data_IF_883647729712
#
_entry.id   IF_883647729712
#
_cell.length_a   1.000
_cell.length_b   1.000
_cell.length_c   1.000
_cell.angle_alpha   90.00
_cell.angle_beta   90.00
_cell.angle_gamma   90.00
#
_symmetry.space_group_name_H-M   'P 1'
#
loop_
_entity.id
_entity.type
_entity.pdbx_description
1 polymer ?
#
# COMPACT_ATOMS: atom_id res chain seq x y z
N UNK A 1 -18.12 -6.05 -8.08
CA UNK A 1 -17.42 -4.96 -7.60
C UNK A 1 -15.95 -5.05 -8.72
N UNK A 2 -16.00 -3.78 -9.04
CA UNK A 2 -14.57 -3.54 -9.97
C UNK A 2 -13.66 -2.71 -8.77
N UNK A 3 -12.28 -3.47 -8.36
CA UNK A 3 -11.63 -3.08 -6.92
C UNK A 3 -10.28 -2.86 -8.33
N UNK A 4 -9.65 -1.70 -7.93
CA UNK A 4 -8.48 -0.84 -8.06
C UNK A 4 -7.10 -1.12 -6.55
N UNK A 5 -6.02 -2.14 -6.61
CA UNK A 5 -5.10 -1.83 -5.70
C UNK A 5 -4.02 -1.26 -5.99
N UNK A 6 -3.83 -0.26 -4.95
CA UNK A 6 -2.33 0.86 -5.89
C UNK A 6 -0.99 -0.11 -4.86
N UNK A 7 -0.13 -0.36 -5.52
CA UNK A 7 1.13 -0.64 -4.45
C UNK A 7 2.41 -0.61 -5.64
N UNK A 8 3.65 0.10 -4.87
CA UNK A 8 5.12 -0.01 -5.49
C UNK A 8 5.13 -0.90 -6.22
N UNK A 9 5.43 -2.01 -6.42
CA UNK A 9 5.37 -3.28 -7.50
C UNK A 9 4.90 -4.32 -6.44
N UNK A 10 5.14 -5.72 -7.54
CA UNK A 10 4.27 -7.23 -6.99
C UNK A 10 5.53 -8.42 -7.27
N UNK A 11 6.63 -7.41 -7.92
CA UNK A 11 7.91 -8.28 -8.30
C UNK A 11 9.35 -8.61 -6.61
N UNK A 12 8.84 -8.23 -5.47
CA UNK A 12 9.51 -8.34 -4.16
C UNK A 12 8.43 -9.90 -3.78
N UNK A 13 9.53 -10.40 -2.55
CA UNK A 13 9.03 -11.41 -2.36
C UNK A 13 8.50 -11.23 -0.85
N UNK A 14 8.28 -9.50 -0.45
CA UNK A 14 7.60 -9.08 0.07
C UNK A 14 6.67 -10.28 1.21
N UNK A 15 5.90 -9.60 2.33
CA UNK A 15 4.80 -9.85 3.20
C UNK A 15 3.66 -8.81 2.53
N UNK A 16 3.62 -7.62 1.96
CA UNK A 16 2.56 -6.83 1.60
C UNK A 16 2.28 -7.32 0.20
N UNK A 17 2.85 -8.08 -0.67
CA UNK A 17 3.22 -8.40 -1.85
C UNK A 17 2.56 -10.33 -1.60
N UNK A 18 2.70 -10.54 -1.06
CA UNK A 18 2.43 -12.06 -0.89
C UNK A 18 0.59 -11.83 -0.23
N UNK A 19 0.41 -10.87 0.44
CA UNK A 19 -1.23 -10.32 1.05
C UNK A 19 -2.15 -10.16 -0.01
N UNK A 20 -1.67 -9.08 -0.82
CA UNK A 20 -2.18 -8.81 -1.80
C UNK A 20 -2.66 -9.79 -2.96
N UNK A 21 -1.75 -10.69 -3.47
CA UNK A 21 -1.62 -11.87 -4.38
C UNK A 21 -3.02 -12.75 -3.86
N UNK A 22 -2.59 -13.08 -2.21
CA UNK A 22 -3.87 -14.05 -1.63
C UNK A 22 -5.07 -12.90 -1.56
N UNK A 23 -5.05 -11.89 -1.75
CA UNK A 23 -6.65 -11.01 -1.71
C UNK A 23 -7.32 -10.84 -2.85
N UNK A 24 -6.16 -10.55 -3.93
CA UNK A 24 -6.56 -10.15 -5.39
C UNK A 24 -7.32 -11.74 -5.71
N UNK A 25 -6.25 -12.60 -5.51
CA UNK A 25 -6.64 -14.18 -5.97
C UNK A 25 -8.44 -14.58 -5.50
N UNK A 26 -8.42 -14.35 -4.21
CA UNK A 26 -9.46 -14.64 -3.33
C UNK A 26 -10.98 -13.99 -3.92
N UNK A 27 -10.98 -12.37 -4.35
CA UNK A 27 -11.97 -11.40 -4.86
C UNK A 27 -12.35 -12.18 -6.38
N UNK A 28 -10.93 -12.44 -7.23
CA UNK A 28 -11.36 -13.07 -9.06
C UNK A 28 -12.13 -14.23 -8.40
N UNK A 29 -11.77 -15.19 -7.82
CA UNK A 29 -12.78 -16.12 -7.41
C UNK A 29 -13.91 -15.92 -7.03
N UNK A 30 -14.22 -15.03 -6.37
CA UNK A 30 -15.84 -14.71 -5.63
C UNK A 30 -16.09 -13.31 -6.94
N UNK A 31 -16.13 -13.55 -8.46
CA UNK A 31 -16.58 -13.17 -9.15
C UNK A 31 -16.60 -10.99 -8.75
N UNK A 32 -15.31 -10.94 -8.40
CA UNK A 32 -14.98 -9.38 -8.65
C UNK A 32 -13.78 -9.39 -9.70
N UNK A 33 -13.88 -8.18 -10.67
CA UNK A 33 -13.00 -7.56 -11.40
C UNK A 33 -11.61 -6.87 -10.24
N UNK A 34 -10.77 -7.56 -10.50
CA UNK A 34 -9.18 -6.61 -9.92
C UNK A 34 -8.37 -6.37 -10.47
N UNK A 35 -7.96 -4.94 -10.83
CA UNK A 35 -6.68 -4.59 -11.25
C UNK A 35 -5.69 -4.30 -10.38
N UNK A 36 -4.55 -3.87 -10.61
CA UNK A 36 -3.71 -3.68 -10.04
C UNK A 36 -2.91 -2.57 -10.75
N UNK A 37 -2.19 -1.48 -9.50
CA UNK A 37 -1.40 0.03 -10.47
C UNK A 37 -0.08 0.21 -9.48
N UNK A 38 0.90 -0.40 -10.47
CA UNK A 38 2.12 -0.25 -10.11
C UNK A 38 2.75 1.26 -10.37
N UNK A 39 3.92 1.17 -9.71
CA UNK A 39 4.65 2.62 -9.74
C UNK A 39 5.64 2.55 -10.24
N UNK A 40 6.51 1.00 -9.84
CA UNK A 40 7.71 0.42 -10.02
C UNK A 40 8.34 -1.02 -10.55
N UNK A 41 7.46 -1.12 -10.90
CA UNK A 41 7.43 -2.97 -11.93
C UNK A 41 8.43 -3.14 -12.62
N UNK A 42 8.65 -2.20 -13.17
CA UNK A 42 9.92 -2.45 -14.76
C UNK A 42 10.11 -3.38 -15.39
N UNK A 43 8.49 -3.89 -15.59
CA UNK A 43 8.52 -4.78 -16.56
C UNK A 43 8.63 -6.06 -16.25
N UNK A 44 9.03 -6.28 -14.84
CA UNK A 44 9.16 -7.67 -13.99
C UNK A 44 7.91 -8.26 -13.61
N UNK A 45 8.08 -9.57 -13.61
CA UNK A 45 6.72 -10.62 -13.31
C UNK A 45 6.45 -10.79 -11.82
N UNK A 46 5.20 -10.58 -11.34
CA UNK A 46 5.26 -10.71 -9.85
C UNK A 46 5.49 -11.85 -9.33
N UNK A 47 6.15 -11.55 -8.24
CA UNK A 47 6.85 -12.75 -7.66
C UNK A 47 6.13 -13.85 -6.91
N UNK A 48 4.20 -13.51 -6.66
CA UNK A 48 3.79 -14.35 -6.01
C UNK A 48 2.56 -14.63 -7.39
N UNK A 49 2.09 -16.01 -7.41
CA UNK A 49 1.08 -16.07 -8.45
C UNK A 49 -0.19 -15.35 -8.18
N UNK A 50 -0.41 -15.12 -9.55
CA UNK A 50 -1.92 -14.29 -9.62
C UNK A 50 -2.78 -14.62 -10.32
N UNK A 51 -4.25 -14.45 -10.44
CA UNK A 51 -4.85 -15.23 -11.26
C UNK A 51 -4.85 -14.53 -12.35
N UNK A 52 -4.79 -15.39 -13.79
CA UNK A 52 -4.58 -14.25 -15.11
C UNK A 52 -5.68 -13.33 -14.94
N UNK A 53 -6.87 -13.44 -14.60
CA UNK A 53 -8.26 -12.84 -14.68
C UNK A 53 -7.50 -11.20 -14.20
N UNK A 54 -6.65 -10.87 -13.36
CA UNK A 54 -6.17 -10.17 -12.47
C UNK A 54 -5.27 -9.09 -13.59
N UNK A 55 -5.31 -7.95 -13.88
CA UNK A 55 -4.88 -6.72 -14.81
C UNK A 55 -3.90 -6.17 -13.97
N UNK A 56 -2.51 -6.21 -14.06
CA UNK A 56 -1.50 -5.23 -14.06
C UNK A 56 -0.90 -4.11 -14.85
N UNK A 57 -0.82 -2.99 -14.19
CA UNK A 57 -0.60 -1.65 -14.88
C UNK A 57 0.51 -0.74 -14.30
N UNK A 58 1.09 -0.89 -15.04
CA UNK A 58 2.80 0.07 -14.13
C UNK A 58 2.55 1.10 -14.84
N UNK A 59 2.41 2.29 -14.03
CA UNK A 59 2.62 3.81 -14.17
C UNK A 59 3.81 4.34 -14.22
N UNK A 60 5.26 3.37 -14.31
CA UNK A 60 6.32 3.79 -14.55
C UNK A 60 6.73 5.33 -14.08
N UNK A 61 6.30 5.55 -12.92
CA UNK A 61 6.80 6.35 -12.19
C UNK A 61 8.22 6.33 -11.50
N UNK A 62 8.79 5.26 -11.41
CA UNK A 62 10.19 4.73 -10.97
C UNK A 62 10.76 5.93 -9.65
N UNK A 63 10.19 5.40 -8.53
CA UNK A 63 10.14 6.49 -7.30
C UNK A 63 11.34 5.62 -6.93
N UNK A 64 11.56 4.03 -6.75
CA UNK A 64 13.36 3.84 -6.05
C UNK A 64 14.39 3.80 -7.05
N UNK A 65 14.47 4.99 -7.84
CA UNK A 65 15.52 5.57 -8.86
C UNK A 65 16.06 6.25 -8.04
N UNK A 66 15.60 6.66 -7.36
CA UNK A 66 15.76 7.85 -6.19
C UNK A 66 16.72 7.46 -5.01
N UNK A 67 16.06 5.74 -4.27
CA UNK A 67 17.24 5.15 -3.63
C UNK A 67 18.42 5.61 -4.14
N UNK A 68 19.40 5.83 -2.68
CA UNK A 68 21.14 5.98 -2.92
C UNK A 68 21.14 7.38 -3.49
N UNK A 69 20.15 8.45 -4.29
CA UNK A 69 20.72 9.55 -4.18
C UNK A 69 20.74 10.07 -3.42
N UNK A 70 21.88 11.61 -3.56
CA UNK A 70 21.92 12.47 -2.25
C UNK A 70 20.26 13.78 -2.08
N UNK A 71 20.39 14.02 -0.85
CA UNK A 71 19.09 14.76 -0.55
C UNK A 71 18.64 16.02 -1.38
N UNK A 72 19.37 16.79 -1.62
CA UNK A 72 18.89 17.64 -2.52
C UNK A 72 18.40 17.32 -3.89
N UNK A 73 18.74 15.91 -4.31
CA UNK A 73 18.13 15.24 -5.53
C UNK A 73 17.29 15.00 -4.96
N UNK A 74 16.57 13.76 -4.42
CA UNK A 74 15.37 13.67 -3.43
C UNK A 74 14.09 14.86 -3.55
N UNK A 75 14.64 15.95 -2.79
CA UNK A 75 14.07 16.72 -2.86
C UNK A 75 13.24 17.89 -3.74
N UNK A 76 14.25 17.69 -5.07
CA UNK A 76 14.14 18.56 -6.25
C UNK A 76 12.81 17.21 -6.91
N UNK A 77 13.75 15.65 -6.55
CA UNK A 77 12.53 15.04 -8.08
C UNK A 77 11.39 14.56 -7.72
N UNK A 78 11.54 14.44 -5.96
CA UNK A 78 9.99 14.04 -5.47
C UNK A 78 8.94 14.67 -6.21
N UNK A 79 8.72 16.01 -5.69
CA UNK A 79 7.64 16.66 -6.09
C UNK A 79 7.18 16.24 -7.75
N UNK A 80 7.92 16.16 -8.44
CA UNK A 80 7.82 15.86 -10.00
C UNK A 80 7.33 14.79 -10.47
N UNK A 81 8.00 13.63 -9.59
CA UNK A 81 7.35 12.76 -9.34
C UNK A 81 6.24 12.24 -8.83
N UNK A 82 5.62 12.71 -8.07
CA UNK A 82 4.07 13.06 -7.36
C UNK A 82 3.41 13.71 -8.14
N UNK A 83 3.57 14.80 -9.28
CA UNK A 83 2.88 15.81 -9.77
C UNK A 83 2.51 14.66 -11.37
N UNK A 84 3.74 13.55 -11.70
CA UNK A 84 3.93 12.92 -12.78
C UNK A 84 3.07 11.50 -12.26
N UNK A 85 2.38 11.37 -10.49
CA UNK A 85 1.57 9.87 -10.50
C UNK A 85 0.62 10.58 -10.44
N UNK A 86 0.36 11.69 -9.80
CA UNK A 86 -1.06 12.53 -9.74
C UNK A 86 -1.41 12.43 -10.90
N UNK A 87 -1.26 12.67 -12.49
CA UNK A 87 -1.63 12.93 -13.19
C UNK A 87 -1.74 11.66 -14.06
N UNK A 88 -0.80 10.29 -13.89
CA UNK A 88 -1.32 9.41 -14.36
C UNK A 88 -2.60 8.91 -13.77
N UNK A 89 -2.94 8.56 -12.34
CA UNK A 89 -3.95 8.23 -11.27
C UNK A 89 -5.15 9.00 -12.00
N UNK A 90 -5.09 10.62 -12.55
CA UNK A 90 -6.21 11.25 -12.90
C UNK A 90 -6.48 10.54 -14.39
N UNK A 91 -5.71 9.95 -14.82
CA UNK A 91 -6.17 9.37 -16.45
C UNK A 91 -6.52 7.67 -16.46
N UNK A 92 -6.04 7.42 -15.48
CA UNK A 92 -5.93 5.57 -15.07
C UNK A 92 -7.36 5.05 -14.88
N UNK A 93 -8.05 5.92 -13.44
CA UNK A 93 -8.67 5.66 -12.65
C UNK A 93 -10.30 5.97 -13.19
N UNK A 94 -10.66 6.64 -14.14
CA UNK A 94 -11.60 7.40 -14.92
C UNK A 94 -12.01 5.69 -16.17
N UNK A 95 -10.93 5.37 -16.58
CA UNK A 95 -10.94 4.17 -17.47
C UNK A 95 -11.05 3.19 -16.72
N UNK A 96 -10.91 2.66 -15.90
CA UNK A 96 -10.55 2.12 -15.08
C UNK A 96 -12.56 1.12 -14.41
N UNK A 97 -13.58 2.52 -14.24
CA UNK A 97 -14.05 2.70 -13.59
C UNK A 97 -14.74 1.85 -12.40
N UNK A 98 -13.56 2.16 -10.88
CA UNK A 98 -13.88 1.20 -9.89
C UNK A 98 -14.28 1.81 -9.10
N UNK A 99 -15.14 0.64 -8.70
CA UNK A 99 -16.36 1.26 -7.24
C UNK A 99 -15.22 1.63 -5.92
N UNK A 100 -14.01 0.79 -6.13
CA UNK A 100 -13.27 0.80 -4.53
C UNK A 100 -11.50 0.73 -5.28
N UNK A 101 -10.94 2.00 -4.90
CA UNK A 101 -9.35 1.69 -5.02
C UNK A 101 -8.94 1.92 -3.48
N UNK A 102 -7.68 0.97 -3.75
CA UNK A 102 -7.37 0.74 -2.69
C UNK A 102 -5.55 1.06 -2.32
N UNK A 103 -5.04 2.12 -1.57
CA UNK A 103 -4.14 2.38 -1.23
C UNK A 103 -3.26 1.11 -0.05
N UNK A 104 -2.29 0.53 -0.67
CA UNK A 104 -1.43 -0.10 -0.20
C UNK A 104 -0.29 0.21 0.49
N UNK A 105 -0.51 1.91 1.03
CA UNK A 105 0.39 2.92 1.65
C UNK A 105 1.12 3.33 1.69
N UNK A 106 1.59 2.98 0.03
CA UNK A 106 2.65 3.41 -0.76
C UNK A 106 2.62 4.92 -0.91
N UNK A 107 3.72 5.39 -1.85
CA UNK A 107 3.41 6.95 -2.76
C UNK A 107 2.46 7.30 -3.32
N UNK A 108 1.26 6.65 -3.63
CA UNK A 108 0.05 6.96 -3.79
C UNK A 108 -0.41 7.79 -2.61
N UNK A 109 -0.34 7.54 -1.60
CA UNK A 109 -1.73 7.71 -0.52
C UNK A 109 -1.69 9.03 -0.58
N UNK A 110 -1.01 9.97 0.09
CA UNK A 110 -0.90 11.17 -0.11
C UNK A 110 -2.05 12.06 -1.24
N UNK A 111 -1.61 11.41 -2.59
CA UNK A 111 -2.90 11.78 -4.34
C UNK A 111 -3.98 10.99 -4.23
N UNK A 112 -4.07 9.68 -4.02
CA UNK A 112 -5.38 9.15 -4.14
C UNK A 112 -6.52 9.93 -3.41
N UNK A 113 -6.50 10.25 -2.63
CA UNK A 113 -7.85 10.85 -1.97
C UNK A 113 -8.46 12.20 -2.64
N UNK A 114 -7.23 12.79 -2.73
CA UNK A 114 -7.49 14.19 -4.21
C UNK A 114 -7.89 13.49 -5.55
N UNK A 115 -8.47 12.54 -6.06
CA UNK A 115 -8.74 12.07 -7.46
C UNK A 115 -10.67 12.08 -7.05
N UNK A 116 -10.80 12.83 -7.54
CA UNK A 116 -12.71 12.56 -7.90
C UNK A 116 -13.09 11.61 -9.44
N UNK A 117 -12.38 10.55 -9.06
CA UNK A 117 -13.28 9.58 -9.75
C UNK A 117 -14.45 8.61 -9.97
N UNK A 118 -15.45 8.97 -8.75
CA UNK A 118 -16.66 7.97 -8.11
C UNK A 118 -16.17 7.12 -7.49
N UNK A 119 -14.84 6.01 -7.53
CA UNK A 119 -14.89 5.56 -6.52
C UNK A 119 -14.77 5.93 -5.03
N UNK A 120 -14.83 4.56 -3.98
CA UNK A 120 -14.27 4.33 -2.78
C UNK A 120 -13.09 4.66 -2.55
N UNK A 121 -12.24 5.60 -1.91
CA UNK A 121 -10.87 5.49 -1.57
C UNK A 121 -10.60 4.48 -0.40
N UNK A 122 -10.29 3.82 -0.11
CA UNK A 122 -9.79 2.96 1.16
C UNK A 122 -8.29 2.63 1.23
N UNK A 123 -7.65 2.86 2.21
CA UNK A 123 -6.15 3.03 2.41
C UNK A 123 -6.06 1.72 3.64
N UNK A 124 -4.62 0.69 3.36
CA UNK A 124 -4.62 -0.85 3.86
C UNK A 124 -3.34 -0.15 4.70
N UNK A 125 -3.01 -0.24 6.03
CA UNK A 125 -1.37 -0.33 6.42
C UNK A 125 -0.84 -1.46 6.68
N UNK A 126 -0.02 -2.68 5.95
CA UNK A 126 0.68 -3.98 6.70
C UNK A 126 2.05 -3.47 7.45
N UNK A 127 2.28 -2.87 7.91
CA UNK A 127 3.14 -2.40 9.22
C UNK A 127 3.20 -1.47 10.13
N UNK A 128 3.89 -1.75 11.13
CA UNK A 128 3.93 -0.34 12.45
C UNK A 128 3.19 0.94 12.25
N UNK A 129 2.59 1.62 12.73
CA UNK A 129 2.30 3.05 12.42
C UNK A 129 3.76 3.85 12.30
N UNK A 130 4.92 3.06 13.53
CA UNK A 130 6.34 3.68 14.14
C UNK A 130 7.40 3.44 13.07
N UNK A 131 6.98 2.79 11.90
CA UNK A 131 7.59 2.40 10.83
C UNK A 131 9.09 3.44 10.86
N UNK A 132 8.59 4.56 10.55
CA UNK A 132 9.56 5.74 9.99
C UNK A 132 10.20 6.22 11.64
N UNK A 133 9.92 5.95 12.45
CA UNK A 133 10.75 6.28 13.83
C UNK A 133 11.66 5.49 13.82
N UNK A 134 12.94 5.73 12.94
CA UNK A 134 13.84 4.42 13.23
C UNK A 134 14.67 4.54 14.39
N UNK A 135 14.69 3.87 14.78
CA UNK A 135 15.73 3.65 16.13
C UNK A 135 17.03 4.41 16.02
N UNK A 136 17.50 5.06 16.62
CA UNK A 136 19.14 5.68 16.74
C UNK A 136 19.45 7.05 15.87
N UNK A 137 17.92 7.51 14.71
CA UNK A 137 18.20 8.91 14.26
C UNK A 137 17.83 9.77 15.51
N UNK A 138 18.69 10.94 14.87
CA UNK A 138 19.05 12.11 15.77
C UNK A 138 19.06 13.01 14.76
N UNK A 139 18.82 14.58 15.18
CA UNK A 139 18.84 15.75 14.64
C UNK A 139 17.97 16.07 13.70
N UNK A 140 18.04 16.40 12.71
CA UNK A 140 17.30 16.53 11.58
C UNK A 140 16.43 15.89 10.78
N UNK A 141 16.79 14.77 11.05
CA UNK A 141 16.15 13.29 10.32
C UNK A 141 14.80 13.22 11.08
N UNK A 142 15.67 13.40 12.57
CA UNK A 142 14.41 12.63 13.47
C UNK A 142 13.25 13.69 13.92
N UNK A 143 13.27 14.83 13.34
CA UNK A 143 12.32 16.02 13.43
C UNK A 143 11.81 15.72 11.74
N UNK A 144 12.38 15.22 10.68
CA UNK A 144 11.45 14.99 9.66
C UNK A 144 10.69 13.91 9.61
N UNK A 145 11.06 12.84 10.49
CA UNK A 145 10.05 11.49 10.25
C UNK A 145 9.28 11.81 11.66
N UNK A 146 9.17 12.97 12.20
CA UNK A 146 8.31 13.00 13.39
C UNK A 146 7.10 14.02 12.44
N UNK A 147 7.52 14.74 11.88
CA UNK A 147 6.55 15.46 10.83
C UNK A 147 5.91 14.76 10.09
N UNK A 148 6.80 13.40 9.19
CA UNK A 148 5.83 12.57 8.38
C UNK A 148 4.79 11.73 8.79
N UNK A 149 5.59 11.02 10.44
CA UNK A 149 4.75 10.33 10.79
C UNK A 149 2.98 11.38 11.44
N UNK A 150 3.22 12.67 11.77
CA UNK A 150 1.97 13.44 12.39
C UNK A 150 1.44 13.67 10.59
N UNK A 151 2.29 13.56 9.24
CA UNK A 151 1.34 13.92 8.13
C UNK A 151 0.61 12.75 7.79
N UNK A 152 1.02 11.63 8.36
CA UNK A 152 0.31 10.35 7.25
C UNK A 152 -0.90 9.95 8.65
N UNK A 153 -1.28 10.57 9.91
CA UNK A 153 -2.78 10.80 10.49
C UNK A 153 -3.53 11.86 8.89
N UNK A 154 -2.60 12.50 8.77
CA UNK A 154 -3.83 13.27 7.87
C UNK A 154 -3.58 13.07 6.85
N UNK A 155 -3.31 11.88 6.25
CA UNK A 155 -3.33 11.50 4.75
C UNK A 155 -4.33 10.11 5.40
N UNK A 156 -4.44 9.21 5.58
CA UNK A 156 -5.19 8.55 6.14
C UNK A 156 -6.17 8.75 6.52
N UNK A 157 -6.73 10.52 7.50
CA UNK A 157 -7.92 10.62 7.65
C UNK A 157 -9.01 11.08 6.82
N UNK A 158 -7.87 11.55 5.61
CA UNK A 158 -9.06 11.81 4.20
C UNK A 158 -9.30 10.65 3.42
N UNK A 159 -9.12 9.17 3.94
CA UNK A 159 -10.10 8.05 3.14
C UNK A 159 -11.11 7.60 3.78
N UNK A 160 -12.20 7.18 2.38
CA UNK A 160 -13.63 6.64 3.15
C UNK A 160 -13.29 5.62 4.19
N UNK A 161 -12.23 4.93 4.02
CA UNK A 161 -11.90 3.70 4.73
C UNK A 161 -10.64 3.89 5.92
N UNK A 162 -10.14 3.45 6.58
CA UNK A 162 -8.81 3.47 6.98
C UNK A 162 -8.34 1.69 7.64
N UNK A 163 -8.20 0.81 7.00
CA UNK A 163 -7.73 -1.00 7.40
C UNK A 163 -6.45 -0.53 8.47
N UNK A 164 -6.33 -1.09 9.53
CA UNK A 164 -5.05 -1.62 10.37
C UNK A 164 -5.51 -3.25 10.76
N UNK A 165 -4.58 -3.88 11.14
CA UNK A 165 -4.35 -5.21 11.20
C UNK A 165 -4.77 -6.07 13.00
N UNK A 166 -4.46 -5.13 13.42
CA UNK A 166 -5.00 -5.49 15.01
C UNK A 166 -5.52 -3.96 15.51
N UNK A 167 -6.29 -4.38 16.64
CA UNK A 167 -6.53 -3.45 17.85
C UNK A 167 -5.66 -2.03 18.30
N UNK A 168 -4.31 -3.21 18.89
CA UNK A 168 -3.22 -2.42 18.92
C UNK A 168 -3.07 -1.48 18.20
N UNK A 169 -2.62 -1.83 16.87
CA UNK A 169 -2.48 -0.45 15.65
C UNK A 169 -3.39 0.47 15.52
N UNK A 170 -4.57 -0.20 15.81
CA UNK A 170 -5.62 1.28 15.72
C UNK A 170 -5.52 2.05 17.12
N UNK A 171 -5.16 1.47 18.40
CA UNK A 171 -4.66 2.20 19.25
C UNK A 171 -3.21 3.69 18.74
N UNK A 172 -2.71 3.25 18.19
CA UNK A 172 -1.25 3.76 17.46
C UNK A 172 -2.25 5.02 17.32
N UNK A 173 -2.77 5.07 16.02
CA UNK A 173 -3.23 6.21 15.39
C UNK A 173 -4.10 6.97 15.65
N UNK A 174 -4.61 6.78 16.95
CA UNK A 174 -5.61 7.81 18.06
C UNK A 174 -7.15 7.49 17.60
N UNK A 175 -7.90 8.67 17.78
CA UNK A 175 -9.00 8.40 17.23
C UNK A 175 -9.55 9.06 15.76
N UNK A 176 -9.95 8.17 14.49
CA UNK A 176 -10.22 8.20 13.46
C UNK A 176 -11.44 7.52 13.35
N UNK A 177 -12.34 8.41 12.65
CA UNK A 177 -13.92 7.83 12.65
C UNK A 177 -13.63 6.89 11.43
N UNK A 178 -12.87 7.06 10.85
CA UNK A 178 -12.70 5.95 9.63
C UNK A 178 -11.80 5.13 9.61
N UNK A 179 -11.43 4.47 10.83
CA UNK A 179 -10.29 3.42 10.95
C UNK A 179 -11.35 1.99 11.04
N UNK A 180 -10.68 1.35 11.13
CA UNK A 180 -11.36 0.07 10.92
C UNK A 180 -10.39 -1.45 10.88
N UNK A 181 -10.57 -2.16 11.96
CA UNK A 181 -9.49 -3.49 12.06
C UNK A 181 -9.55 -4.25 11.21
N UNK A 182 -8.81 -4.55 10.39
CA UNK A 182 -9.00 -6.04 9.39
C UNK A 182 -8.14 -6.64 9.42
N UNK A 183 -7.96 -7.95 10.08
CA UNK A 183 -6.62 -8.87 10.20
C UNK A 183 -6.19 -9.64 8.69
N UNK A 184 -5.16 -10.10 8.51
CA UNK A 184 -4.52 -10.44 7.39
C UNK A 184 -5.05 -11.73 7.36
N UNK A 185 -5.86 -12.55 6.53
CA UNK A 185 -6.56 -13.38 5.81
C UNK A 185 -5.28 -15.19 6.48
N UNK A 186 -5.41 -16.10 6.58
CA UNK A 186 -4.27 -17.17 6.76
C UNK A 186 -4.39 -17.54 5.40
N UNK A 187 -3.16 -17.46 4.94
CA UNK A 187 -2.79 -18.41 3.61
C UNK A 187 -2.37 -19.98 3.79
N UNK A 188 -2.77 -20.34 5.00
CA UNK A 188 -2.04 -21.88 5.25
C UNK A 188 -2.79 -22.17 6.21
N UNK A 189 -3.57 -23.58 6.30
CA UNK A 189 -4.28 -24.15 7.52
C UNK A 189 -2.92 -25.73 7.68
N UNK A 190 -2.55 -25.45 9.36
CA UNK A 190 -1.83 -26.75 9.54
C UNK A 190 -2.90 -27.70 9.99
N UNK A 191 -2.66 -29.41 9.31
CA UNK A 191 -3.32 -30.36 10.06
C UNK A 191 -2.78 -30.55 11.47
N UNK A 192 -1.69 -30.27 11.83
CA UNK A 192 -1.48 -30.40 13.75
C UNK A 192 -0.89 -29.49 13.94
N UNK A 193 -0.99 -29.16 15.33
CA UNK A 193 -0.03 -28.15 15.83
C UNK A 193 1.51 -28.76 16.08
N UNK A 194 2.22 -27.87 16.17
CA UNK A 194 3.90 -28.52 16.51
C UNK A 194 3.90 -29.03 17.33
N UNK A 195 4.58 -30.18 17.70
CA UNK A 195 5.08 -30.77 19.17
C UNK A 195 6.45 -29.97 19.54
N UNK A 196 5.84 -29.03 20.39
CA UNK A 196 7.09 -27.75 21.10
C UNK A 196 7.78 -28.89 21.98
N UNK A 197 7.28 -30.13 22.77
CA UNK A 197 7.75 -30.79 24.04
C UNK A 197 8.62 -31.88 23.15
N UNK A 198 9.06 -32.12 21.84
CA UNK A 198 10.19 -33.20 21.91
C UNK A 198 11.67 -32.35 22.00
N UNK A 199 12.14 -32.21 22.49
CA UNK A 199 13.90 -32.12 22.53
C UNK A 199 14.49 -32.51 21.47
N UNK A 200 14.80 -32.15 20.58
CA UNK A 200 16.14 -32.72 19.60
C UNK A 200 17.08 -33.29 21.03
#
# INVERSE_FOLDING_TARGET
MKIVYCIAATYNSGGMERVLANKVNWLVRNGHSVSILTTDQKGRSSFFEMDPRVEVYDLGINYEENNGKSFLNKLLRYPMKQWRHRRALQRILPQLNADVVVSMFCNEAPVLPKIKDGSRKVVEIHFSRYKRLQYGRKGLWRLADRLRSRNDVKVVSRYDRFVVLTEEDRGYWGELDNICVIPNARSFSFAEPAALEEKR
#
